data_IF_491422077685
#
_entry.id   IF_491422077685
#
_cell.length_a   1.000
_cell.length_b   1.000
_cell.length_c   1.000
_cell.angle_alpha   90.00
_cell.angle_beta   90.00
_cell.angle_gamma   90.00
#
_symmetry.space_group_name_H-M   'P 1'
#
loop_
_entity.id
_entity.type
_entity.pdbx_description
1 polymer ?
#
# COMPACT_ATOMS: atom_id res chain seq x y z
N UNK A 1 13.16 -15.53 -25.35
CA UNK A 1 11.46 -15.34 -25.03
C UNK A 1 12.08 -14.85 -23.26
N UNK A 2 11.38 -14.05 -22.76
CA UNK A 2 11.41 -13.97 -21.42
C UNK A 2 10.36 -14.67 -20.28
N UNK A 3 10.59 -14.47 -19.17
CA UNK A 3 9.74 -15.56 -18.26
C UNK A 3 8.18 -15.12 -18.54
N UNK A 4 7.99 -16.07 -18.61
CA UNK A 4 6.09 -16.38 -18.27
C UNK A 4 5.64 -15.26 -17.31
N UNK A 5 4.93 -13.95 -17.68
CA UNK A 5 4.29 -13.75 -16.62
C UNK A 5 2.65 -13.85 -16.68
N UNK A 6 1.68 -14.25 -15.60
CA UNK A 6 0.61 -14.62 -15.49
C UNK A 6 -0.09 -13.43 -16.00
N UNK A 7 -1.04 -13.15 -17.00
CA UNK A 7 -1.55 -12.34 -17.27
C UNK A 7 -2.47 -11.34 -16.12
N UNK A 8 -2.88 -12.13 -15.18
CA UNK A 8 -3.80 -11.85 -14.18
C UNK A 8 -2.94 -10.81 -12.97
N UNK A 9 -1.42 -11.11 -12.57
CA UNK A 9 -0.64 -10.50 -12.11
C UNK A 9 -0.08 -9.44 -12.70
N UNK A 10 0.01 -9.37 -14.13
CA UNK A 10 0.66 -8.18 -14.79
C UNK A 10 -0.61 -7.26 -14.87
N UNK A 11 -1.89 -7.48 -15.14
CA UNK A 11 -2.91 -7.04 -15.20
C UNK A 11 -2.99 -5.89 -13.70
N UNK A 12 -3.09 -6.05 -12.98
CA UNK A 12 -3.15 -6.45 -11.53
C UNK A 12 -2.10 -5.63 -11.32
N UNK A 13 -0.95 -5.16 -11.64
CA UNK A 13 0.12 -4.71 -10.87
C UNK A 13 0.07 -3.17 -11.67
N UNK A 14 -0.19 -3.51 -13.28
CA UNK A 14 -0.23 -2.36 -14.03
C UNK A 14 -1.53 -0.72 -13.57
N UNK A 15 -2.59 -1.50 -13.26
CA UNK A 15 -3.45 -1.16 -12.66
C UNK A 15 -3.32 -0.05 -11.63
N UNK A 16 -2.28 -0.66 -10.62
CA UNK A 16 -2.05 0.11 -9.58
C UNK A 16 -0.46 0.77 -9.61
N UNK A 17 0.14 0.50 -10.89
CA UNK A 17 1.24 1.71 -11.14
C UNK A 17 0.71 2.54 -11.77
N UNK A 18 -0.52 2.28 -12.71
CA UNK A 18 -1.13 3.62 -13.73
C UNK A 18 -1.76 4.00 -13.31
N UNK A 19 -2.50 4.49 -12.42
CA UNK A 19 -3.70 4.78 -11.62
C UNK A 19 -3.27 5.75 -10.45
N UNK A 20 -3.71 6.83 -10.08
CA UNK A 20 -3.57 7.66 -8.81
C UNK A 20 -4.77 7.48 -8.49
N UNK A 21 -4.52 6.68 -6.59
CA UNK A 21 -5.30 6.75 -6.14
C UNK A 21 -6.57 7.44 -5.85
N UNK A 22 -5.97 8.75 -5.37
CA UNK A 22 -7.16 10.44 -5.51
C UNK A 22 -7.52 10.65 -6.66
N UNK A 23 -6.75 10.55 -7.47
CA UNK A 23 -7.35 10.55 -8.83
C UNK A 23 -7.81 9.85 -10.26
N UNK A 24 -8.57 8.77 -9.71
CA UNK A 24 -8.64 7.67 -11.03
C UNK A 24 -8.27 8.25 -12.01
N UNK A 25 -8.88 9.30 -12.72
CA UNK A 25 -8.33 9.86 -14.10
C UNK A 25 -7.40 10.06 -14.52
N UNK A 26 -6.31 10.24 -13.67
CA UNK A 26 -5.12 10.56 -14.14
C UNK A 26 -4.14 8.86 -13.74
N UNK A 27 -2.72 8.76 -14.16
CA UNK A 27 -2.20 8.17 -14.15
C UNK A 27 -0.95 8.63 -13.40
N UNK A 28 -0.95 7.78 -12.71
CA UNK A 28 0.70 7.60 -11.20
C UNK A 28 1.92 8.20 -12.16
N UNK A 29 2.69 8.87 -11.85
CA UNK A 29 4.36 9.44 -11.97
C UNK A 29 4.81 7.83 -11.78
N UNK A 30 6.11 7.58 -12.49
CA UNK A 30 7.02 6.73 -12.26
C UNK A 30 8.04 7.84 -11.14
N UNK A 31 7.94 8.98 -10.76
CA UNK A 31 8.77 9.59 -10.21
C UNK A 31 9.11 8.99 -8.71
N UNK A 32 10.15 8.54 -8.19
CA UNK A 32 10.49 8.20 -6.76
C UNK A 32 9.88 9.16 -5.61
N UNK A 33 9.59 10.08 -5.60
CA UNK A 33 9.29 11.34 -4.57
C UNK A 33 7.71 11.68 -5.10
N UNK A 34 7.34 11.11 -5.74
CA UNK A 34 5.77 10.67 -6.42
C UNK A 34 5.14 9.41 -5.72
N UNK A 35 5.45 9.02 -4.89
CA UNK A 35 4.54 7.46 -4.62
C UNK A 35 5.02 7.17 -2.70
N UNK A 36 4.21 6.17 -2.23
CA UNK A 36 4.08 6.37 -1.01
C UNK A 36 3.63 4.44 -1.06
N UNK A 37 4.00 4.32 0.40
CA UNK A 37 3.76 2.71 0.85
C UNK A 37 2.86 2.54 1.48
N UNK A 38 1.91 2.01 1.76
CA UNK A 38 1.36 1.37 3.00
C UNK A 38 0.92 0.22 3.04
N UNK A 39 1.15 -0.53 4.07
CA UNK A 39 1.36 -2.15 4.29
C UNK A 39 1.74 -2.65 3.23
N UNK A 40 3.48 -2.22 2.97
CA UNK A 40 4.07 -2.35 1.63
C UNK A 40 3.99 -2.98 0.77
N UNK A 41 2.74 -1.69 0.14
CA UNK A 41 1.81 -1.85 -1.36
C UNK A 41 2.34 -0.17 -1.74
N UNK A 42 2.82 -0.17 -3.05
CA UNK A 42 3.35 1.12 -3.65
C UNK A 42 2.25 1.70 -4.20
N UNK A 43 2.21 2.65 -3.92
CA UNK A 43 0.86 3.60 -4.74
C UNK A 43 1.98 4.75 -5.08
N UNK A 44 1.49 5.11 -6.53
CA UNK A 44 2.05 6.05 -7.33
C UNK A 44 0.73 7.10 -7.70
N UNK A 45 1.18 8.43 -7.58
CA UNK A 45 0.83 9.77 -7.91
C UNK A 45 1.34 10.42 -9.03
N UNK A 46 -0.17 11.38 -9.56
CA UNK A 46 0.07 12.10 -10.94
C UNK A 46 1.27 13.93 -10.62
N UNK A 47 1.02 14.10 -9.55
CA UNK A 47 1.24 15.34 -8.79
C UNK A 47 1.49 15.21 -7.22
N UNK A 48 2.06 16.07 -6.63
CA UNK A 48 2.66 16.52 -5.34
C UNK A 48 0.87 16.60 -4.30
N UNK A 49 0.32 17.41 -5.12
CA UNK A 49 -0.60 18.08 -4.61
C UNK A 49 -2.07 16.35 -4.20
N UNK A 50 -2.02 15.27 -5.10
CA UNK A 50 -2.49 14.01 -4.99
C UNK A 50 -1.75 13.37 -4.03
N UNK A 51 -0.28 13.30 -4.14
CA UNK A 51 0.46 12.66 -2.74
C UNK A 51 0.23 12.96 -1.15
N UNK A 52 -0.05 14.47 -1.63
CA UNK A 52 0.14 14.75 -0.05
C UNK A 52 -1.62 14.17 0.78
N UNK A 53 -2.60 14.88 -0.08
CA UNK A 53 -4.13 14.39 0.17
C UNK A 53 -3.93 12.82 1.05
N UNK A 54 -3.33 11.90 -0.10
CA UNK A 54 -3.14 10.94 0.21
C UNK A 54 -3.01 10.51 1.47
N UNK A 55 -1.33 11.00 1.92
CA UNK A 55 -0.49 10.85 3.27
C UNK A 55 -1.22 11.64 4.29
N UNK A 56 -2.43 12.40 4.05
CA UNK A 56 -3.09 12.69 5.40
C UNK A 56 -4.01 12.28 5.80
N UNK A 57 -4.77 11.07 5.18
CA UNK A 57 -5.70 10.00 5.38
C UNK A 57 -6.00 9.05 4.44
N UNK A 58 -4.65 8.29 4.58
CA UNK A 58 -4.44 7.05 3.68
C UNK A 58 -5.45 6.06 3.42
N UNK A 59 -5.84 5.76 4.78
CA UNK A 59 -6.86 4.99 4.89
C UNK A 59 -8.26 5.18 4.10
N UNK A 60 -8.61 6.22 3.70
CA UNK A 60 -10.12 6.90 2.53
C UNK A 60 -9.54 6.69 1.33
N UNK A 61 -8.40 6.09 0.88
CA UNK A 61 -7.90 6.52 -0.28
C UNK A 61 -7.38 4.82 -0.82
N UNK A 62 -7.23 4.20 -0.15
CA UNK A 62 -6.12 2.79 -0.51
C UNK A 62 -6.78 1.58 -0.61
N UNK A 63 -7.94 1.38 -0.51
CA UNK A 63 -9.21 0.28 -0.82
C UNK A 63 -8.64 -0.57 0.04
N UNK A 64 -8.92 -2.05 -0.25
CA UNK A 64 -8.63 -2.88 0.73
C UNK A 64 -7.29 -3.33 0.96
N UNK A 65 -6.42 -3.25 2.18
CA UNK A 65 -5.24 -3.49 2.26
C UNK A 65 -4.82 -5.32 3.08
N UNK A 66 -3.81 -5.65 3.03
CA UNK A 66 -3.34 -6.95 3.53
C UNK A 66 -3.18 -7.28 5.05
N UNK A 67 -3.49 -7.48 5.93
CA UNK A 67 -3.12 -7.32 6.99
C UNK A 67 -1.73 -7.89 7.07
N UNK A 68 -0.43 -7.39 7.55
CA UNK A 68 0.34 -8.15 7.39
C UNK A 68 0.82 -9.65 8.35
N UNK A 69 0.14 -9.86 9.39
CA UNK A 69 0.17 -10.90 10.12
C UNK A 69 -0.78 -12.32 9.96
N UNK A 70 -1.79 -11.64 9.79
CA UNK A 70 -2.49 -12.54 9.51
C UNK A 70 -2.86 -13.20 7.62
N UNK A 71 -2.15 -12.25 7.09
CA UNK A 71 -2.79 -12.38 5.48
C UNK A 71 -3.96 -12.46 4.72
N UNK A 72 -4.56 -12.00 5.76
CA UNK A 72 -6.14 -11.14 5.26
C UNK A 72 -6.37 -10.06 5.15
N UNK A 73 -7.42 -10.07 3.63
CA UNK A 73 -7.57 -8.61 3.70
C UNK A 73 -8.53 -8.15 4.24
N UNK A 74 -8.79 -6.57 4.57
CA UNK A 74 -9.69 -5.86 5.36
C UNK A 74 -9.59 -4.61 4.67
N UNK A 75 -10.86 -3.56 5.02
CA UNK A 75 -11.36 -2.82 4.65
C UNK A 75 -10.65 -1.44 5.99
N UNK A 76 -9.43 -0.66 5.86
CA UNK A 76 -9.44 0.01 6.71
C UNK A 76 -10.08 0.99 7.29
N UNK A 77 -10.30 1.60 8.25
CA UNK A 77 -10.54 3.16 8.58
C UNK A 77 -9.87 4.04 9.54
N UNK A 78 -10.25 4.98 9.76
CA UNK A 78 -9.56 6.01 10.51
C UNK A 78 -9.03 5.62 11.66
N UNK A 79 -9.74 4.74 12.55
CA UNK A 79 -9.65 3.81 13.54
C UNK A 79 -8.84 2.41 13.43
N UNK A 80 -8.76 2.33 12.51
CA UNK A 80 -7.43 1.18 12.02
C UNK A 80 -6.54 1.67 12.83
N UNK A 81 -6.17 0.33 13.87
CA UNK A 81 -4.64 0.44 14.59
C UNK A 81 -3.29 0.44 13.66
N UNK A 82 -2.33 1.55 13.50
CA UNK A 82 -1.70 2.27 13.08
C UNK A 82 -0.15 1.28 13.89
N UNK A 83 1.20 1.18 12.81
CA UNK A 83 2.47 1.41 13.54
C UNK A 83 3.27 1.52 12.01
N UNK A 84 4.28 2.31 12.47
CA UNK A 84 5.14 2.89 11.32
C UNK A 84 6.20 2.21 11.25
N UNK A 85 6.46 1.63 10.12
CA UNK A 85 7.41 1.12 9.72
C UNK A 85 8.32 1.54 8.62
N UNK A 86 9.84 0.69 8.27
CA UNK A 86 10.10 1.17 7.08
C UNK A 86 9.26 1.09 6.02
N UNK A 87 9.42 2.27 5.26
CA UNK A 87 8.48 2.51 4.19
C UNK A 87 7.31 3.47 4.24
N UNK A 88 6.95 3.01 5.23
CA UNK A 88 5.34 3.47 5.79
C UNK A 88 4.66 3.35 6.44
N UNK A 89 3.54 3.29 6.76
CA UNK A 89 2.58 3.08 7.53
C UNK A 89 2.30 1.65 7.14
N UNK A 90 2.00 0.99 8.43
CA UNK A 90 1.19 -0.42 8.42
C UNK A 90 -0.09 -0.20 9.40
N UNK A 91 -0.80 -0.82 8.91
CA UNK A 91 -2.87 -0.42 9.48
C UNK A 91 -3.15 -2.39 9.21
N UNK A 92 -4.07 -2.49 10.65
CA UNK A 92 -4.24 -3.61 11.32
C UNK A 92 -5.73 -3.70 11.29
N UNK A 93 -6.28 -5.47 10.93
CA UNK A 93 -7.42 -5.51 11.41
C UNK A 93 -7.77 -5.20 12.83
N UNK A 94 -7.11 -5.79 14.01
CA UNK A 94 -6.78 -5.47 15.68
C UNK A 94 -6.13 -5.29 15.89
N UNK A 95 -5.84 -4.47 17.01
CA UNK A 95 -4.89 -4.61 18.17
C UNK A 95 -3.40 -5.78 18.04
N UNK A 96 -4.38 -7.06 17.98
CA UNK A 96 -3.96 -8.18 18.61
C UNK A 96 -2.68 -8.58 17.39
N UNK A 97 -2.68 -8.20 16.46
CA UNK A 97 -1.83 -8.20 15.27
C UNK A 97 -1.27 -6.85 15.14
N UNK A 98 -1.41 -6.21 15.49
CA UNK A 98 -0.34 -4.80 15.26
C UNK A 98 0.64 -4.86 16.33
N UNK A 99 -0.19 -5.18 17.89
CA UNK A 99 1.42 -5.81 18.71
C UNK A 99 1.91 -6.63 18.37
N UNK A 100 1.51 -7.60 17.39
CA UNK A 100 2.48 -8.92 17.07
C UNK A 100 3.68 -8.79 16.13
N UNK A 101 2.89 -7.61 15.29
CA UNK A 101 3.78 -6.69 13.81
C UNK A 101 4.73 -6.03 15.05
N UNK A 102 4.62 -5.49 15.85
CA UNK A 102 5.76 -4.06 16.48
C UNK A 102 6.57 -5.38 17.11
N UNK A 103 6.22 -6.16 17.66
CA UNK A 103 7.07 -7.29 18.46
C UNK A 103 8.04 -7.86 17.87
N UNK A 104 7.72 -8.23 16.85
CA UNK A 104 8.87 -9.05 15.66
C UNK A 104 8.50 -8.65 14.33
N UNK A 105 8.69 -6.68 13.75
CA UNK A 105 8.54 -6.20 12.19
C UNK A 105 9.24 -7.16 11.18
N UNK A 106 10.56 -7.83 11.19
CA UNK A 106 11.01 -8.31 9.96
C UNK A 106 10.43 -9.47 9.37
N UNK A 107 9.44 -10.14 10.69
CA UNK A 107 8.93 -11.60 10.44
C UNK A 107 7.60 -10.84 9.81
N UNK A 108 7.29 -9.96 9.53
CA UNK A 108 5.57 -9.45 8.89
C UNK A 108 5.83 -8.47 7.53
N UNK A 109 7.10 -7.42 7.50
CA UNK A 109 6.77 -7.06 6.58
C UNK A 109 6.89 -7.20 5.44
N UNK A 110 5.89 -6.23 4.85
CA UNK A 110 6.00 -7.15 2.77
C UNK A 110 7.03 -5.68 2.36
N UNK A 111 7.74 -6.56 1.68
CA UNK A 111 8.69 -6.16 0.55
C UNK A 111 8.32 -6.64 -0.53
N UNK A 112 8.04 -5.38 -1.47
CA UNK A 112 7.35 -5.68 -2.90
C UNK A 112 8.79 -4.72 -3.59
N UNK A 113 9.05 -5.41 -4.22
CA UNK A 113 10.20 -4.76 -5.16
C UNK A 113 9.48 -4.97 -6.87
N UNK A 114 9.82 -3.23 -7.20
CA UNK A 114 9.13 -2.58 -8.53
C UNK A 114 10.29 -2.28 -9.09
#
# INVERSE_FOLDING_TARGET
LGPVIDPDWALFHLQRALWDPVDPARTGSLFPELQFRVNGEVYRFASERTLLRFMKTPTQWCGLLRDPVTGRRFMPTRRSPEAYWIGGPYFFESESTKARFVDDPHRYEIIRRM
#
